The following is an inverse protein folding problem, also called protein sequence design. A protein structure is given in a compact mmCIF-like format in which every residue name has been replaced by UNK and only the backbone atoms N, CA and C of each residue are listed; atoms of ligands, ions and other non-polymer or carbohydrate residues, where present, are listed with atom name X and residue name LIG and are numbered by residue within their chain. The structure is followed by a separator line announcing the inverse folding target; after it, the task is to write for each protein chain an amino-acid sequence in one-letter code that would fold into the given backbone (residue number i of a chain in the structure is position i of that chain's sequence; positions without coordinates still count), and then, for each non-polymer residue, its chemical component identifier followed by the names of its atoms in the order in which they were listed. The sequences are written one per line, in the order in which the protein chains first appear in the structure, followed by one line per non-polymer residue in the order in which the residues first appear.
data_IF_667509442792
#
_entry.id   IF_667509442792
#
_cell.length_a   1.000
_cell.length_b   1.000
_cell.length_c   1.000
_cell.angle_alpha   90.00
_cell.angle_beta   90.00
_cell.angle_gamma   90.00
#
_symmetry.space_group_name_H-M   'P 1'
#
loop_
_entity.id
_entity.type
_entity.pdbx_description
1 polymer ?
#
# COMPACT_ATOMS: atom_id res chain seq x y z
N UNK A 1 -28.55 58.55 49.96
CA UNK A 1 -28.14 58.72 48.37
C UNK A 1 -27.54 57.29 48.00
N UNK A 2 -28.53 56.17 47.38
CA UNK A 2 -27.67 54.93 47.11
C UNK A 2 -27.40 54.69 45.32
N UNK A 3 -25.68 54.73 45.06
CA UNK A 3 -25.60 54.64 43.60
C UNK A 3 -25.47 53.51 43.21
N UNK A 4 -26.42 52.75 42.16
CA UNK A 4 -26.47 51.52 41.41
C UNK A 4 -25.90 51.58 40.59
N UNK A 5 -24.87 50.66 40.67
CA UNK A 5 -23.56 50.75 39.69
C UNK A 5 -23.72 49.37 39.01
N UNK A 6 -24.71 49.40 37.88
CA UNK A 6 -24.83 48.85 37.04
C UNK A 6 -23.83 47.77 36.50
N UNK A 7 -23.63 46.58 36.52
CA UNK A 7 -22.53 45.95 36.04
C UNK A 7 -23.48 45.16 34.47
N UNK A 8 -22.96 46.17 33.79
CA UNK A 8 -23.26 44.81 32.33
C UNK A 8 -22.33 43.71 32.31
N UNK A 9 -22.47 42.38 31.78
CA UNK A 9 -22.23 41.31 31.84
C UNK A 9 -22.36 41.23 30.35
N UNK A 10 -20.89 41.86 29.69
CA UNK A 10 -20.85 41.25 28.50
C UNK A 10 -21.03 39.33 28.16
N UNK A 11 -22.71 39.21 27.24
CA UNK A 11 -22.46 37.66 26.88
C UNK A 11 -21.12 37.30 25.86
N UNK A 12 -20.29 37.08 26.22
CA UNK A 12 -19.30 36.46 25.15
C UNK A 12 -20.12 35.11 24.36
N UNK A 13 -20.48 35.56 23.62
CA UNK A 13 -21.35 34.48 22.20
C UNK A 13 -20.11 33.76 22.03
N UNK A 14 -19.96 32.40 22.89
CA UNK A 14 -19.42 31.45 22.09
C UNK A 14 -19.62 31.13 20.89
N UNK A 15 -19.38 31.63 19.17
CA UNK A 15 -19.56 31.19 18.01
C UNK A 15 -18.84 29.84 18.11
N UNK A 16 -19.32 28.81 18.76
CA UNK A 16 -18.81 27.28 18.08
C UNK A 16 -18.95 27.42 16.83
N UNK A 17 -17.98 27.98 15.78
CA UNK A 17 -18.09 27.46 14.27
C UNK A 17 -17.94 25.65 14.39
N UNK A 18 -19.11 24.98 14.18
CA UNK A 18 -18.76 23.50 13.78
C UNK A 18 -18.70 23.45 12.54
N UNK A 19 -17.09 23.15 12.35
CA UNK A 19 -16.64 23.34 10.88
C UNK A 19 -17.35 21.34 10.50
N UNK A 20 -18.42 21.89 9.56
CA UNK A 20 -18.76 20.58 8.93
C UNK A 20 -17.44 20.06 8.27
N UNK A 21 -16.34 18.74 8.30
CA UNK A 21 -15.44 18.57 7.60
C UNK A 21 -16.81 17.74 6.70
N UNK A 22 -16.94 18.30 5.40
CA UNK A 22 -17.58 17.16 4.46
C UNK A 22 -16.95 15.93 4.36
N UNK A 23 -17.45 14.88 4.69
CA UNK A 23 -16.26 13.31 4.42
C UNK A 23 -16.19 13.66 2.48
N UNK A 24 -15.15 13.14 2.19
CA UNK A 24 -14.95 13.24 0.70
C UNK A 24 -15.79 12.26 0.15
N UNK A 25 -15.93 12.48 -0.89
CA UNK A 25 -16.69 11.80 -1.90
C UNK A 25 -16.61 10.75 -2.97
N UNK A 26 -16.09 10.08 -2.25
CA UNK A 26 -14.92 8.70 -2.97
C UNK A 26 -16.09 8.00 -3.66
N UNK A 27 -15.44 7.20 -5.07
CA UNK A 27 -15.82 5.99 -5.49
C UNK A 27 -15.96 4.69 -4.47
N UNK A 28 -16.81 3.79 -4.20
CA UNK A 28 -16.80 2.43 -3.64
C UNK A 28 -15.98 1.29 -4.00
N UNK A 29 -16.17 1.83 -5.46
CA UNK A 29 -14.36 1.38 -6.14
C UNK A 29 -13.37 1.83 -5.76
N UNK A 30 -11.99 1.27 -5.42
CA UNK A 30 -11.01 1.22 -5.02
C UNK A 30 -10.10 2.15 -6.39
N UNK A 31 -9.30 3.37 -5.46
CA UNK A 31 -8.71 4.14 -6.50
C UNK A 31 -7.40 3.80 -6.13
N UNK A 32 -6.19 4.00 -6.39
CA UNK A 32 -4.78 4.12 -6.55
C UNK A 32 -4.05 4.61 -7.45
N UNK A 33 -3.28 5.54 -7.00
CA UNK A 33 -1.73 6.63 -7.53
C UNK A 33 -0.20 5.77 -7.57
N UNK A 34 0.53 5.47 -8.23
CA UNK A 34 1.58 5.54 -7.99
C UNK A 34 2.38 6.64 -7.51
N UNK A 35 2.97 5.84 -6.14
CA UNK A 35 4.27 7.13 -5.48
C UNK A 35 5.68 6.56 -6.02
N UNK A 36 6.16 7.79 -5.68
CA UNK A 36 7.90 7.28 -5.57
C UNK A 36 8.03 5.83 -4.80
N UNK A 37 9.20 5.09 -5.06
CA UNK A 37 9.36 4.21 -4.02
C UNK A 37 10.60 4.20 -3.48
N UNK A 38 11.08 3.46 -2.46
CA UNK A 38 12.64 4.07 -2.09
C UNK A 38 13.42 2.68 -2.06
N UNK A 39 14.94 2.79 -2.60
CA UNK A 39 15.80 1.78 -3.00
C UNK A 39 16.38 1.38 -2.21
N UNK A 40 17.48 0.83 -1.16
CA UNK A 40 18.17 1.32 -0.75
C UNK A 40 19.20 -0.16 -0.81
N UNK A 41 20.36 -0.24 -1.32
CA UNK A 41 21.62 -1.36 -1.26
C UNK A 41 21.72 -1.97 0.45
N UNK A 42 21.47 -3.25 0.86
CA UNK A 42 22.10 -3.14 2.04
C UNK A 42 23.06 -4.08 2.04
N UNK A 43 23.98 -4.20 3.17
CA UNK A 43 24.80 -5.41 2.94
C UNK A 43 24.76 -6.23 4.71
N UNK A 44 25.46 -7.35 4.14
CA UNK A 44 25.21 -8.21 5.44
C UNK A 44 25.88 -8.87 5.35
N UNK A 45 26.70 -9.61 6.69
CA UNK A 45 27.41 -11.28 6.13
C UNK A 45 26.37 -12.09 6.10
N UNK A 46 26.66 -13.23 5.36
CA UNK A 46 26.26 -14.66 5.49
C UNK A 46 26.50 -15.41 7.02
N UNK A 47 26.23 -16.38 6.81
CA UNK A 47 26.10 -17.44 8.24
C UNK A 47 27.75 -17.51 7.70
N UNK A 48 28.96 -18.00 6.67
CA UNK A 48 30.12 -17.92 6.38
C UNK A 48 31.17 -16.22 6.86
N UNK A 49 30.40 -15.75 7.33
CA UNK A 49 31.35 -14.28 7.06
C UNK A 49 31.22 -13.56 5.63
N UNK A 50 31.09 -13.85 4.70
CA UNK A 50 30.94 -13.34 3.28
C UNK A 50 29.92 -11.90 3.16
N UNK A 51 30.28 -10.99 2.51
CA UNK A 51 29.63 -9.76 2.02
C UNK A 51 28.85 -10.26 1.54
N UNK A 52 27.24 -10.03 1.59
CA UNK A 52 25.71 -10.39 1.10
C UNK A 52 25.03 -8.70 0.74
N UNK A 53 24.91 -8.77 -0.64
CA UNK A 53 24.76 -6.95 -0.76
C UNK A 53 23.12 -7.72 -1.20
N UNK A 54 22.08 -7.04 -1.31
CA UNK A 54 20.96 -6.94 -0.98
C UNK A 54 20.20 -5.78 -1.72
N UNK A 55 19.18 -5.33 -2.65
CA UNK A 55 18.67 -4.56 -2.47
C UNK A 55 16.58 -4.71 -1.67
N UNK A 56 16.84 -3.54 -0.85
CA UNK A 56 16.02 -3.65 -0.07
C UNK A 56 15.00 -2.17 -1.03
N UNK A 57 13.11 -2.68 -1.50
CA UNK A 57 12.73 -2.16 -2.25
C UNK A 57 11.42 -1.47 -1.63
N UNK A 58 11.25 -0.33 -1.22
CA UNK A 58 9.20 -0.17 -0.54
C UNK A 58 8.46 0.59 -1.72
N UNK A 59 7.77 -0.49 -2.18
CA UNK A 59 6.60 -0.05 -3.20
C UNK A 59 5.81 1.21 -2.23
N UNK A 60 5.49 2.51 -2.47
CA UNK A 60 4.68 3.21 -2.48
C UNK A 60 3.45 3.46 -2.99
N UNK A 61 2.11 3.17 -2.60
CA UNK A 61 0.66 3.68 -3.38
C UNK A 61 -0.25 4.19 -2.33
N UNK A 62 -0.68 5.62 -2.95
CA UNK A 62 -1.69 5.89 -2.66
C UNK A 62 -3.16 5.60 -2.72
N UNK A 63 -4.10 5.21 -1.96
CA UNK A 63 -6.05 5.25 -2.32
C UNK A 63 -6.64 5.77 -1.73
N UNK A 64 -8.04 6.02 -2.37
CA UNK A 64 -9.04 6.02 -2.06
C UNK A 64 -10.05 4.73 -2.40
N UNK A 65 -10.83 5.11 -1.68
CA UNK A 65 -12.01 3.85 -1.12
C UNK A 65 -12.98 4.56 -0.28
N UNK A 66 -14.35 4.56 -0.65
CA UNK A 66 -15.48 5.39 -0.22
C UNK A 66 -16.44 4.99 0.55
N UNK A 67 -16.45 3.48 0.63
CA UNK A 67 -17.06 2.50 1.59
C UNK A 67 -15.97 2.20 3.04
N UNK A 68 -14.67 2.38 2.44
CA UNK A 68 -13.51 1.95 3.88
C UNK A 68 -13.79 0.54 4.06
N UNK A 69 -13.94 -0.57 2.92
CA UNK A 69 -13.78 -1.52 2.81
C UNK A 69 -12.80 -2.81 2.68
N UNK A 70 -11.50 -1.84 2.50
CA UNK A 70 -10.37 -1.97 1.74
C UNK A 70 -9.87 -3.03 3.25
N UNK A 71 -8.86 -4.48 2.67
CA UNK A 71 -8.29 -5.14 3.42
C UNK A 71 -9.27 -6.68 4.35
N UNK A 72 -8.43 -7.07 4.83
CA UNK A 72 -8.65 -8.52 4.68
C UNK A 72 -7.96 -9.07 6.31
N UNK A 73 -8.92 -9.69 7.03
CA UNK A 73 -8.11 -10.30 8.07
C UNK A 73 -7.44 -11.75 7.94
N UNK A 74 -6.76 -11.87 8.87
CA UNK A 74 -6.21 -13.65 8.82
C UNK A 74 -7.02 -14.14 8.95
N UNK A 75 -7.93 -14.63 9.16
CA UNK A 75 -8.91 -15.44 9.49
C UNK A 75 -10.39 -15.73 8.44
N UNK A 76 -10.12 -14.24 7.61
CA UNK A 76 -10.91 -14.26 6.57
C UNK A 76 -10.63 -15.28 5.49
N UNK A 77 -8.71 -14.70 5.31
CA UNK A 77 -7.73 -15.22 4.62
C UNK A 77 -7.68 -16.53 4.56
N UNK A 78 -7.64 -17.18 6.17
CA UNK A 78 -7.57 -18.78 6.32
C UNK A 78 -9.22 -19.81 6.17
N UNK A 79 -10.06 -18.47 5.26
CA UNK A 79 -11.54 -19.07 4.85
C UNK A 79 -12.35 -18.96 6.41
N UNK A 80 -12.50 -17.95 7.44
CA UNK A 80 -13.32 -18.20 8.39
C UNK A 80 -13.85 -16.96 8.59
N UNK A 81 -15.31 -17.03 8.07
CA UNK A 81 -16.40 -15.83 7.86
C UNK A 81 -16.64 -16.18 5.99
N UNK A 82 -16.41 -14.81 5.77
CA UNK A 82 -17.23 -15.43 4.03
C UNK A 82 -15.86 -15.53 3.14
N UNK A 83 -16.97 -16.66 2.39
CA UNK A 83 -16.07 -17.54 1.80
C UNK A 83 -15.69 -16.97 0.54
N UNK A 84 -16.11 -15.85 0.01
CA UNK A 84 -15.64 -14.97 -0.89
C UNK A 84 -13.94 -14.30 -0.54
N UNK A 85 -13.51 -14.25 0.65
CA UNK A 85 -12.52 -13.91 1.21
C UNK A 85 -11.71 -14.82 1.78
N UNK A 86 -12.02 -15.62 1.48
CA UNK A 86 -11.31 -17.40 1.27
C UNK A 86 -9.45 -17.11 0.43
N UNK A 87 -8.43 -17.29 0.74
CA UNK A 87 -7.32 -16.98 -0.25
C UNK A 87 -7.47 -15.85 -1.15
N UNK A 88 -7.96 -14.69 -0.91
CA UNK A 88 -8.30 -13.24 -1.23
C UNK A 88 -6.48 -12.75 -1.19
N UNK A 89 -6.00 -12.59 -2.19
CA UNK A 89 -4.58 -11.98 -2.19
C UNK A 89 -5.36 -10.38 -2.72
N UNK A 90 -5.60 -9.60 -2.35
CA UNK A 90 -6.09 -8.18 -1.89
C UNK A 90 -4.68 -6.82 -2.50
N UNK A 91 -4.08 -7.36 -2.29
CA UNK A 91 -2.58 -6.67 -3.16
C UNK A 91 -2.00 -7.53 -3.86
N UNK A 92 -2.21 -6.78 -5.52
CA UNK A 92 -1.76 -7.79 -6.95
C UNK A 92 -0.59 -7.01 -7.19
N UNK A 93 0.39 -8.05 -7.32
CA UNK A 93 1.23 -7.41 -8.29
C UNK A 93 1.96 -8.24 -9.37
N UNK A 94 2.24 -7.36 -10.29
CA UNK A 94 2.81 -8.00 -11.79
C UNK A 94 4.03 -7.86 -12.02
N UNK A 95 4.93 -8.46 -12.59
CA UNK A 95 6.72 -8.12 -12.52
C UNK A 95 7.05 -7.90 -14.31
N UNK A 96 7.58 -7.17 -14.29
CA UNK A 96 8.12 -6.92 -15.87
C UNK A 96 9.64 -6.66 -15.87
N UNK A 97 10.57 -7.65 -16.78
CA UNK A 97 11.41 -7.25 -16.50
C UNK A 97 11.89 -6.63 -18.47
N UNK A 98 12.81 -5.86 -18.61
CA UNK A 98 13.40 -5.14 -19.44
C UNK A 98 14.10 -6.31 -20.14
N UNK A 99 13.81 -6.30 -21.60
CA UNK A 99 14.68 -6.89 -22.34
C UNK A 99 14.47 -6.34 -23.69
N UNK A 100 15.75 -6.24 -24.27
CA UNK A 100 16.39 -5.36 -25.26
C UNK A 100 15.48 -3.97 -24.88
N UNK A 101 14.89 -3.60 -25.76
CA UNK A 101 13.82 -2.34 -25.95
C UNK A 101 12.46 -2.37 -24.89
N UNK A 102 11.68 -3.48 -24.77
CA UNK A 102 10.23 -3.91 -23.94
C UNK A 102 11.03 -4.21 -23.08
N UNK A 103 9.43 -4.50 -22.57
CA UNK A 103 9.05 -5.27 -21.09
C UNK A 103 8.46 -6.31 -21.63
N UNK A 104 8.70 -7.48 -20.66
CA UNK A 104 8.02 -8.71 -20.46
C UNK A 104 7.85 -8.98 -19.19
N UNK A 105 6.48 -9.67 -19.04
CA UNK A 105 5.88 -10.13 -18.01
C UNK A 105 6.90 -11.22 -18.14
N UNK A 106 7.16 -11.76 -16.16
CA UNK A 106 7.82 -12.83 -15.48
C UNK A 106 7.26 -12.74 -14.33
N UNK A 107 7.39 -13.91 -13.69
CA UNK A 107 7.09 -14.95 -12.72
C UNK A 107 7.94 -15.31 -11.93
N UNK A 108 8.29 -14.69 -10.96
CA UNK A 108 9.32 -14.86 -9.88
C UNK A 108 8.62 -15.90 -9.41
N UNK A 109 9.29 -17.13 -8.96
CA UNK A 109 9.33 -18.67 -7.97
C UNK A 109 8.12 -17.87 -6.64
N UNK A 110 8.80 -17.15 -6.06
CA UNK A 110 8.26 -16.55 -4.96
C UNK A 110 7.37 -15.14 -5.34
N UNK A 111 5.81 -15.38 -5.20
CA UNK A 111 4.77 -14.22 -6.05
C UNK A 111 4.78 -13.10 -4.66
N UNK A 112 4.95 -11.70 -5.26
CA UNK A 112 4.74 -10.66 -4.45
C UNK A 112 3.19 -10.32 -4.28
N UNK A 113 2.35 -10.85 -5.09
CA UNK A 113 0.87 -10.68 -4.93
C UNK A 113 0.81 -11.42 -3.69
N UNK A 114 0.20 -10.54 -2.24
CA UNK A 114 -0.11 -11.14 -1.05
C UNK A 114 -1.61 -10.39 -0.53
N UNK A 115 -1.60 -10.43 0.12
CA UNK A 115 -3.06 -9.53 1.64
C UNK A 115 -2.22 -8.67 2.51
N UNK A 116 -3.20 -7.45 2.84
CA UNK A 116 -3.27 -6.79 3.89
C UNK A 116 -4.25 -6.79 4.52
N UNK A 117 -3.56 -6.26 5.74
CA UNK A 117 -5.28 -6.32 7.13
C UNK A 117 -6.38 -4.95 6.67
N UNK A 118 -7.47 -5.38 7.31
CA UNK A 118 -8.22 -4.31 7.49
C UNK A 118 -7.23 -2.64 7.38
N UNK A 119 -8.16 -1.59 6.72
CA UNK A 119 -7.44 -0.38 7.24
C UNK A 119 -8.10 0.34 8.10
N UNK A 120 -9.70 0.01 7.96
CA UNK A 120 -10.41 0.74 8.98
C UNK A 120 -11.09 -0.55 9.86
N UNK A 121 -10.21 -0.55 11.21
CA UNK A 121 -10.25 -1.52 12.21
C UNK A 121 -11.77 -1.65 12.60
N UNK A 122 -12.47 -0.24 13.01
CA UNK A 122 -13.34 0.07 13.65
C UNK A 122 -14.89 -0.74 13.12
N UNK A 123 -14.34 -1.60 11.37
CA UNK A 123 -15.92 -1.89 10.79
C UNK A 123 -16.79 -0.87 10.07
N UNK A 124 -16.97 0.46 10.49
CA UNK A 124 -17.56 1.94 10.38
C UNK A 124 -17.60 2.23 8.73
N UNK A 125 -18.19 1.98 7.78
CA UNK A 125 -18.71 2.51 6.80
C UNK A 125 -18.11 3.80 6.41
N UNK A 126 -17.80 4.40 5.23
CA UNK A 126 -17.39 5.50 4.99
C UNK A 126 -15.81 5.71 4.16
N UNK A 127 -15.46 7.12 3.50
CA UNK A 127 -14.31 7.00 3.06
C UNK A 127 -13.38 7.09 3.55
N UNK A 128 -12.42 6.13 3.34
CA UNK A 128 -11.20 6.66 3.34
C UNK A 128 -9.81 6.78 2.35
N UNK A 129 -8.37 7.16 2.92
CA UNK A 129 -7.79 7.55 1.74
C UNK A 129 -6.07 7.27 2.65
N UNK A 130 -5.22 7.08 2.06
CA UNK A 130 -3.75 6.85 2.57
C UNK A 130 -2.90 6.30 1.89
N UNK A 131 -1.36 5.89 2.29
CA UNK A 131 -0.48 5.17 1.87
C UNK A 131 -0.16 4.08 2.02
N UNK A 132 -0.54 2.68 1.50
CA UNK A 132 -0.19 1.66 1.43
C UNK A 132 1.37 1.73 1.01
N UNK A 133 2.22 0.55 1.67
CA UNK A 133 3.67 0.69 1.63
C UNK A 133 3.81 -1.32 1.62
N UNK A 134 4.34 -1.60 0.63
CA UNK A 134 5.20 -3.12 0.58
C UNK A 134 6.35 -3.36 0.63
N UNK A 135 7.11 -3.46 0.82
CA UNK A 135 8.60 -3.84 1.13
C UNK A 135 9.07 -5.34 0.35
N UNK A 136 9.50 -5.24 -0.47
CA UNK A 136 10.37 -5.84 -1.17
C UNK A 136 11.84 -6.26 -1.53
N UNK A 137 12.66 -7.52 -0.80
CA UNK A 137 14.17 -7.65 -0.90
C UNK A 137 14.50 -8.73 -1.77
N UNK A 138 15.53 -8.02 -2.78
CA UNK A 138 16.45 -8.89 -4.22
C UNK A 138 17.97 -9.54 -3.19
N UNK A 139 17.97 -10.46 -3.65
CA UNK A 139 19.22 -10.96 -2.97
C UNK A 139 20.18 -10.94 -4.12
N UNK A 140 21.35 -11.28 -3.86
CA UNK A 140 22.49 -11.40 -4.71
C UNK A 140 22.72 -12.74 -5.05
N UNK A 141 22.75 -13.09 -5.84
CA UNK A 141 22.29 -14.75 -6.01
C UNK A 141 24.36 -15.37 -6.81
N UNK A 142 25.11 -15.35 -5.98
CA UNK A 142 26.21 -16.16 -6.15
C UNK A 142 26.51 -16.89 -7.05
N UNK A 143 25.44 -18.04 -7.58
CA UNK A 143 26.22 -18.56 -8.20
C UNK A 143 25.81 -18.33 -9.94
N UNK A 144 25.53 -16.81 -9.70
CA UNK A 144 25.80 -15.71 -11.16
C UNK A 144 25.95 -15.42 -10.92
N UNK A 145 26.70 -14.55 -12.62
CA UNK A 145 27.71 -13.43 -12.89
C UNK A 145 26.74 -12.48 -12.25
N UNK A 146 27.56 -11.63 -11.49
CA UNK A 146 27.28 -10.36 -10.94
C UNK A 146 25.94 -9.57 -12.10
N UNK A 147 25.09 -9.56 -11.86
CA UNK A 147 24.09 -8.72 -12.86
C UNK A 147 22.78 -8.39 -11.91
N UNK A 148 22.42 -7.11 -12.82
CA UNK A 148 21.01 -6.86 -12.21
C UNK A 148 19.89 -6.80 -13.31
N UNK A 149 18.66 -6.39 -12.77
CA UNK A 149 17.47 -6.84 -14.33
C UNK A 149 16.91 -5.22 -13.71
N UNK A 150 16.47 -4.90 -15.74
CA UNK A 150 15.68 -3.48 -15.15
C UNK A 150 14.21 -4.43 -14.72
N UNK A 151 13.49 -3.76 -13.74
CA UNK A 151 12.02 -4.38 -13.58
C UNK A 151 11.40 -3.08 -13.68
N UNK A 152 9.83 -3.30 -14.04
CA UNK A 152 8.71 -2.35 -13.11
C UNK A 152 7.51 -3.26 -12.98
N UNK A 153 6.83 -2.87 -12.31
CA UNK A 153 5.59 -3.17 -11.22
C UNK A 153 4.30 -2.88 -11.53
N UNK A 154 3.41 -3.96 -11.84
CA UNK A 154 2.20 -3.49 -11.71
C UNK A 154 1.47 -3.36 -10.91
N UNK A 155 0.62 -2.71 -10.11
CA UNK A 155 -0.06 -3.18 -8.92
C UNK A 155 -1.41 -2.65 -9.22
N UNK A 156 -2.34 -3.50 -8.23
CA UNK A 156 -3.57 -3.47 -8.43
C UNK A 156 -3.84 -4.12 -6.63
N UNK A 157 -5.14 -2.89 -5.98
CA UNK A 157 -5.42 -3.50 -4.79
C UNK A 157 -7.01 -3.84 -5.32
N UNK A 158 -7.78 -5.12 -4.37
CA UNK A 158 -9.12 -5.46 -4.09
C UNK A 158 -9.53 -5.37 -3.18
N UNK A 159 -10.85 -4.69 -3.03
CA UNK A 159 -11.83 -4.50 -1.92
C UNK A 159 -12.62 -5.65 -1.30
N UNK A 160 -13.14 -5.80 -0.34
CA UNK A 160 -13.79 -6.96 0.32
C UNK A 160 -15.16 -7.09 -0.43
N UNK A 161 -15.66 -6.26 -1.70
CA UNK A 161 -16.46 -6.56 -2.60
C UNK A 161 -16.22 -6.99 -3.45
N UNK A 162 -15.12 -7.25 -4.14
CA UNK A 162 -14.42 -7.57 -4.78
C UNK A 162 -14.40 -6.58 -5.81
N UNK A 163 -14.68 -5.44 -5.76
CA UNK A 163 -14.05 -4.40 -6.70
C UNK A 163 -12.42 -4.75 -6.99
N UNK A 164 -12.03 -4.32 -8.15
CA UNK A 164 -10.91 -3.85 -8.14
C UNK A 164 -10.59 -2.58 -9.04
N UNK A 165 -9.33 -2.19 -7.94
CA UNK A 165 -8.79 -0.70 -8.71
C UNK A 165 -8.42 -0.47 -10.11
N UNK A 166 -7.88 0.56 -10.79
CA UNK A 166 -7.25 1.03 -11.68
C UNK A 166 -5.80 0.15 -11.74
N UNK A 167 -5.17 -0.31 -12.04
CA UNK A 167 -3.94 -0.34 -12.33
C UNK A 167 -2.62 0.62 -12.09
N UNK A 168 -1.54 0.57 -11.43
CA UNK A 168 -0.46 1.57 -11.77
C UNK A 168 0.44 0.80 -11.87
N UNK A 169 1.74 1.50 -12.46
CA UNK A 169 2.77 1.06 -13.05
C UNK A 169 3.88 1.98 -12.10
N UNK A 170 4.98 1.52 -11.66
CA UNK A 170 6.12 1.93 -10.47
C UNK A 170 6.62 2.46 -11.62
N UNK A 171 7.69 3.39 -11.09
CA UNK A 171 9.02 3.54 -12.40
C UNK A 171 10.29 2.36 -12.47
N UNK A 172 10.77 2.28 -13.47
CA UNK A 172 11.94 1.20 -13.23
C UNK A 172 12.69 1.44 -12.13
N UNK A 173 13.17 -0.32 -12.13
CA UNK A 173 14.38 0.07 -10.57
C UNK A 173 15.38 -1.11 -11.48
N UNK A 174 16.88 -1.18 -10.68
CA UNK A 174 17.72 -2.01 -11.22
C UNK A 174 17.80 -2.87 -10.26
N UNK A 175 17.60 -4.10 -10.06
CA UNK A 175 17.59 -4.85 -8.66
C UNK A 175 18.35 -6.00 -8.91
N UNK A 176 18.42 -6.42 -8.03
CA UNK A 176 19.58 -8.53 -8.43
C UNK A 176 18.35 -9.06 -8.89
N UNK A 177 18.19 -10.01 -9.59
CA UNK A 177 17.59 -10.45 -10.41
C UNK A 177 16.47 -11.47 -9.36
N UNK A 178 15.26 -12.23 -9.05
CA UNK A 178 14.40 -12.57 -8.41
C UNK A 178 14.60 -13.86 -9.23
N UNK A 179 14.54 -15.28 -8.90
CA UNK A 179 14.49 -16.63 -9.44
C UNK A 179 13.20 -16.56 -10.18
N UNK A 180 13.23 -16.72 -11.56
CA UNK A 180 12.02 -16.81 -12.40
C UNK A 180 11.78 -18.46 -12.63
N UNK A 181 10.47 -18.50 -12.68
CA UNK A 181 10.14 -19.83 -13.06
C UNK A 181 10.11 -20.50 -14.54
#
# INVERSE_FOLDING_TARGET
MKTFTNYALPALLLLTVVACIKEPDFSDVPSITALPFEHRILSSPDRLGNRVLRDSVVFQIGFQDGDGDLGITSDEYAGKGDPKLKGLNNYVVRVFRKVGSTYKEVFPQVSYTSYFPPLKPDGKKGPIEGTLRFSQTFYQDFTQPLRKDTLKFQIKIIDRALHESNPVETDTIMVYPPVYK
#
